data_IF_161072272736
#
_entry.id   IF_161072272736
#
_cell.length_a   1.000
_cell.length_b   1.000
_cell.length_c   1.000
_cell.angle_alpha   90.00
_cell.angle_beta   90.00
_cell.angle_gamma   90.00
#
_symmetry.space_group_name_H-M   'P 1'
#
loop_
_entity.id
_entity.type
_entity.pdbx_description
1 polymer ?
#
# COMPACT_ATOMS: atom_id res chain seq x y z
N UNK A 1 10.80 -20.03 -3.27
CA UNK A 1 10.02 -19.18 -4.23
C UNK A 1 10.65 -18.46 -5.43
N UNK A 2 11.90 -18.55 -5.01
CA UNK A 2 13.09 -17.49 -6.13
C UNK A 2 13.12 -18.64 -7.35
N UNK A 3 13.60 -19.68 -7.09
CA UNK A 3 13.99 -20.87 -8.01
C UNK A 3 12.72 -21.07 -9.11
N UNK A 4 11.53 -21.17 -8.38
CA UNK A 4 10.51 -21.68 -9.49
C UNK A 4 10.09 -20.76 -10.16
N UNK A 5 10.12 -19.53 -9.78
CA UNK A 5 9.60 -17.75 -10.45
C UNK A 5 10.90 -17.76 -11.17
N UNK A 6 12.58 -18.54 -11.31
CA UNK A 6 13.28 -17.98 -12.18
C UNK A 6 12.99 -19.00 -13.17
N UNK A 7 12.70 -20.48 -13.05
CA UNK A 7 12.38 -21.20 -14.17
C UNK A 7 11.49 -21.00 -14.95
N UNK A 8 10.21 -20.20 -14.64
CA UNK A 8 9.12 -19.68 -15.13
C UNK A 8 9.20 -19.00 -15.71
N UNK A 9 10.25 -17.61 -15.22
CA UNK A 9 11.01 -16.93 -16.31
C UNK A 9 11.80 -17.34 -17.55
N UNK A 10 12.12 -18.04 -16.85
CA UNK A 10 13.02 -18.36 -18.45
C UNK A 10 12.59 -19.09 -19.43
N UNK A 11 11.48 -19.93 -18.92
CA UNK A 11 10.57 -20.57 -20.34
C UNK A 11 9.77 -19.66 -20.49
N UNK A 12 8.99 -18.68 -20.65
CA UNK A 12 8.62 -17.79 -21.25
C UNK A 12 9.82 -16.87 -21.57
N UNK A 13 11.15 -16.87 -21.58
CA UNK A 13 12.19 -15.96 -22.29
C UNK A 13 12.32 -17.08 -23.41
N UNK A 14 12.36 -17.82 -23.27
CA UNK A 14 12.73 -19.13 -24.33
C UNK A 14 11.26 -19.15 -25.47
N UNK A 15 10.30 -18.70 -25.45
CA UNK A 15 9.18 -18.07 -26.05
C UNK A 15 7.96 -19.43 -25.77
N UNK A 16 8.47 -20.33 -24.96
CA UNK A 16 7.23 -21.42 -24.30
C UNK A 16 5.78 -20.48 -24.01
N UNK A 17 4.69 -21.50 -24.28
CA UNK A 17 3.12 -20.63 -24.34
C UNK A 17 3.16 -20.69 -22.83
N UNK A 18 2.64 -19.23 -22.71
CA UNK A 18 2.07 -18.78 -20.92
C UNK A 18 1.55 -19.41 -20.34
N UNK A 19 0.57 -20.39 -21.22
CA UNK A 19 -0.36 -21.09 -20.27
C UNK A 19 0.26 -22.47 -19.83
N UNK A 20 1.10 -23.06 -20.48
CA UNK A 20 2.34 -24.00 -20.29
C UNK A 20 3.13 -23.87 -19.11
N UNK A 21 3.48 -22.59 -18.87
CA UNK A 21 4.09 -22.00 -17.67
C UNK A 21 3.53 -22.36 -16.27
N UNK A 22 2.24 -21.25 -16.65
CA UNK A 22 1.32 -21.29 -15.46
C UNK A 22 1.19 -22.97 -15.16
N UNK A 23 1.01 -23.54 -15.81
CA UNK A 23 1.05 -25.42 -15.57
C UNK A 23 2.05 -26.03 -15.11
N UNK A 24 3.41 -25.64 -15.06
CA UNK A 24 4.80 -25.80 -14.84
C UNK A 24 4.31 -25.51 -13.25
N UNK A 25 4.28 -24.04 -13.13
CA UNK A 25 3.86 -23.78 -11.69
C UNK A 25 3.05 -24.18 -11.00
N UNK A 26 2.19 -24.48 -11.03
CA UNK A 26 0.83 -24.98 -10.64
C UNK A 26 1.50 -26.44 -10.29
N UNK A 27 2.04 -27.24 -10.95
CA UNK A 27 2.54 -28.67 -11.08
C UNK A 27 3.75 -28.65 -9.32
N UNK A 28 4.90 -27.83 -9.43
CA UNK A 28 6.04 -27.38 -8.74
C UNK A 28 4.95 -26.72 -7.56
N UNK A 29 4.19 -25.95 -7.79
CA UNK A 29 3.47 -25.84 -5.88
C UNK A 29 3.02 -26.52 -5.52
N UNK A 30 1.83 -27.73 -6.34
CA UNK A 30 1.49 -29.04 -5.82
C UNK A 30 2.43 -29.82 -5.20
N UNK A 31 3.78 -30.31 -5.74
CA UNK A 31 4.53 -31.23 -5.30
C UNK A 31 5.18 -30.28 -3.96
N UNK A 32 5.56 -29.57 -4.23
CA UNK A 32 6.32 -28.56 -2.76
C UNK A 32 5.09 -28.83 -1.55
N UNK A 33 3.95 -28.73 -1.81
CA UNK A 33 3.32 -29.09 -0.71
C UNK A 33 3.25 -30.40 0.04
N UNK A 34 3.10 -31.83 -1.27
CA UNK A 34 3.36 -32.80 -0.95
C UNK A 34 3.90 -32.85 0.03
N UNK A 35 5.53 -32.14 -0.37
CA UNK A 35 6.76 -32.50 0.45
C UNK A 35 6.81 -31.82 1.50
N UNK A 36 5.77 -31.71 2.45
CA UNK A 36 5.49 -30.56 3.72
C UNK A 36 5.72 -29.29 3.27
N UNK A 37 5.63 -28.34 2.46
CA UNK A 37 5.90 -27.12 2.60
C UNK A 37 4.26 -26.39 2.23
N UNK A 38 4.22 -25.33 2.12
CA UNK A 38 3.29 -24.56 2.40
C UNK A 38 1.58 -24.85 1.58
N UNK A 39 0.82 -25.39 1.98
CA UNK A 39 -0.10 -25.78 1.27
C UNK A 39 -0.75 -24.67 0.10
N UNK A 40 -0.99 -25.50 -1.27
CA UNK A 40 -1.16 -25.01 -2.25
C UNK A 40 -2.29 -23.78 -2.23
N UNK A 41 -2.08 -22.91 -3.00
CA UNK A 41 -3.47 -21.99 -3.04
C UNK A 41 -3.17 -20.97 -4.33
N UNK A 42 -4.14 -20.46 -5.00
CA UNK A 42 -4.37 -19.98 -5.97
C UNK A 42 -4.20 -18.74 -5.47
N UNK A 43 -4.26 -18.17 -4.69
CA UNK A 43 -3.40 -16.94 -4.23
C UNK A 43 -1.99 -16.75 -4.39
N UNK A 44 -1.34 -17.96 -3.74
CA UNK A 44 0.55 -18.14 -3.83
C UNK A 44 0.20 -18.39 -5.31
N UNK A 45 -0.36 -19.08 -6.59
CA UNK A 45 0.31 -18.92 -7.95
C UNK A 45 -0.06 -18.04 -8.37
N UNK A 46 -1.27 -16.98 -8.20
CA UNK A 46 -1.28 -15.78 -8.72
C UNK A 46 0.09 -14.90 -8.15
N UNK A 47 1.00 -14.73 -7.23
CA UNK A 47 2.06 -14.11 -6.97
C UNK A 47 3.14 -14.80 -7.60
N UNK A 48 3.21 -16.13 -7.82
CA UNK A 48 4.33 -16.61 -8.62
C UNK A 48 4.20 -16.28 -10.31
N UNK A 49 2.85 -15.90 -10.55
CA UNK A 49 2.70 -15.54 -11.78
C UNK A 49 3.18 -14.07 -12.03
N UNK A 50 2.66 -13.55 -10.75
CA UNK A 50 3.16 -11.85 -11.10
C UNK A 50 4.19 -11.80 -11.18
N UNK A 51 5.27 -12.40 -10.07
CA UNK A 51 6.98 -12.22 -9.91
C UNK A 51 7.59 -12.66 -10.97
N UNK A 52 6.99 -13.99 -11.68
CA UNK A 52 7.76 -13.94 -13.17
C UNK A 52 7.47 -13.23 -14.23
N UNK A 53 6.14 -12.71 -14.77
CA UNK A 53 5.77 -11.78 -15.06
C UNK A 53 7.01 -10.61 -15.12
N UNK A 54 7.23 -9.78 -13.74
CA UNK A 54 8.08 -8.79 -13.41
C UNK A 54 9.76 -9.15 -14.21
N UNK A 55 10.21 -10.28 -14.08
CA UNK A 55 11.25 -10.70 -14.62
C UNK A 55 11.28 -10.59 -15.90
N UNK A 56 10.78 -10.67 -16.65
CA UNK A 56 10.21 -10.98 -18.27
C UNK A 56 10.31 -9.48 -18.18
N UNK A 57 9.49 -8.88 -17.79
CA UNK A 57 9.73 -7.26 -18.07
C UNK A 57 10.80 -6.65 -17.55
N UNK A 58 11.64 -6.86 -16.68
CA UNK A 58 12.87 -6.76 -15.63
C UNK A 58 14.11 -7.28 -17.36
N UNK A 59 14.15 -8.31 -17.75
CA UNK A 59 14.83 -8.25 -18.68
C UNK A 59 14.89 -7.28 -20.21
N UNK A 60 13.90 -6.75 -19.83
CA UNK A 60 13.32 -6.08 -21.30
C UNK A 60 13.02 -6.79 -22.59
N UNK A 61 12.51 -7.78 -22.32
CA UNK A 61 11.78 -8.92 -23.37
C UNK A 61 10.57 -8.15 -24.10
N UNK A 62 10.73 -7.60 -25.22
CA UNK A 62 9.48 -6.96 -25.74
C UNK A 62 8.99 -8.12 -27.28
N UNK A 63 7.85 -7.74 -27.38
CA UNK A 63 6.90 -8.15 -28.66
C UNK A 63 8.20 -7.86 -29.86
N UNK A 64 8.61 -8.68 -30.70
CA UNK A 64 9.08 -8.41 -32.07
C UNK A 64 8.37 -8.03 -32.91
N UNK A 65 7.53 -8.31 -32.39
CA UNK A 65 6.04 -7.86 -33.98
C UNK A 65 5.50 -6.73 -33.83
N UNK A 66 6.17 -6.13 -32.43
CA UNK A 66 5.50 -4.87 -32.32
C UNK A 66 5.69 -3.91 -33.11
N UNK A 67 4.80 -3.11 -34.08
CA UNK A 67 4.88 -2.20 -35.08
C UNK A 67 3.99 -0.84 -34.41
N UNK A 68 5.42 -0.20 -34.21
CA UNK A 68 5.16 1.09 -33.76
C UNK A 68 5.07 2.55 -35.09
N UNK A 69 5.05 2.01 -36.02
CA UNK A 69 4.46 3.22 -36.87
C UNK A 69 3.04 3.56 -36.80
N UNK A 70 2.34 3.09 -36.02
CA UNK A 70 0.88 4.56 -35.52
C UNK A 70 1.29 5.42 -34.74
N UNK A 71 2.35 5.21 -33.98
CA UNK A 71 3.00 6.58 -33.17
C UNK A 71 3.69 7.24 -33.87
N UNK A 72 4.50 7.08 -34.87
CA UNK A 72 5.34 8.19 -36.09
C UNK A 72 4.69 9.10 -36.21
N UNK A 73 3.45 9.67 -36.86
CA UNK A 73 2.67 10.86 -36.71
C UNK A 73 2.47 12.07 -35.89
N UNK A 74 2.75 11.01 -34.48
CA UNK A 74 2.52 11.89 -33.61
C UNK A 74 4.04 11.98 -32.92
N UNK A 75 5.39 12.65 -33.39
CA UNK A 75 6.54 12.32 -32.96
C UNK A 75 7.53 13.63 -32.65
N UNK A 76 6.44 13.67 -31.50
CA UNK A 76 6.64 14.91 -30.65
C UNK A 76 7.89 14.39 -29.16
N UNK A 77 8.24 15.16 -28.61
CA UNK A 77 9.44 14.64 -27.57
C UNK A 77 9.24 13.39 -26.70
N UNK A 78 7.82 13.59 -26.19
CA UNK A 78 7.08 12.71 -25.19
C UNK A 78 7.29 11.56 -26.10
N UNK A 79 6.69 11.13 -26.68
CA UNK A 79 6.75 9.90 -27.62
C UNK A 79 7.61 9.48 -28.16
N UNK A 80 8.47 10.25 -28.63
CA UNK A 80 10.41 9.77 -28.55
C UNK A 80 11.02 9.34 -27.53
N UNK A 81 10.78 10.08 -26.47
CA UNK A 81 11.44 9.30 -25.02
C UNK A 81 10.05 7.98 -24.99
N UNK A 82 8.89 8.20 -24.81
CA UNK A 82 8.43 6.46 -25.05
C UNK A 82 9.22 5.20 -25.64
N UNK A 83 9.51 5.72 -26.98
CA UNK A 83 9.89 4.71 -28.18
C UNK A 83 11.33 4.18 -27.55
N UNK A 84 12.50 5.35 -26.77
CA UNK A 84 13.49 4.75 -26.23
C UNK A 84 13.11 4.72 -25.16
N UNK A 85 12.45 4.30 -24.22
CA UNK A 85 12.06 3.75 -22.57
C UNK A 85 12.55 2.19 -22.35
N UNK A 86 13.13 1.87 -21.47
CA UNK A 86 12.66 0.51 -21.16
C UNK A 86 11.30 0.01 -21.52
N UNK A 87 10.90 -1.01 -21.70
CA UNK A 87 9.52 -1.81 -21.99
C UNK A 87 8.90 -1.77 -20.09
N UNK A 88 9.55 -1.66 -18.92
CA UNK A 88 8.87 -1.54 -17.59
C UNK A 88 8.47 0.20 -17.72
N UNK A 89 8.79 0.81 -18.24
CA UNK A 89 8.22 2.59 -18.24
C UNK A 89 7.28 2.72 -19.43
N UNK A 90 7.18 1.51 -20.47
CA UNK A 90 6.77 1.77 -21.62
C UNK A 90 4.99 1.13 -20.99
N UNK A 91 5.04 0.32 -20.37
CA UNK A 91 3.75 -0.19 -19.83
C UNK A 91 3.44 0.44 -18.89
N UNK A 92 4.30 1.00 -17.99
CA UNK A 92 3.66 1.99 -16.64
C UNK A 92 3.00 3.22 -17.51
N UNK A 93 3.52 3.64 -18.49
CA UNK A 93 2.89 5.05 -19.11
C UNK A 93 1.77 4.54 -20.01
N UNK A 94 1.87 3.14 -20.66
CA UNK A 94 0.97 3.03 -20.99
C UNK A 94 -0.64 2.85 -20.43
N UNK A 95 -0.18 2.36 -19.11
CA UNK A 95 -0.79 2.41 -17.96
C UNK A 95 -1.74 3.94 -17.63
N UNK A 96 -1.04 4.48 -17.41
CA UNK A 96 -1.18 5.69 -16.63
C UNK A 96 -1.82 6.26 -17.55
N UNK A 97 -1.95 6.42 -18.76
CA UNK A 97 -2.76 6.87 -20.09
C UNK A 97 -3.64 6.24 -20.09
N UNK A 98 -4.08 5.28 -20.18
CA UNK A 98 -5.16 4.66 -19.79
C UNK A 98 -6.28 4.56 -18.68
N UNK A 99 -5.74 5.20 -17.67
CA UNK A 99 -6.56 5.61 -16.26
C UNK A 99 -6.90 6.61 -16.53
N UNK A 100 -5.79 7.74 -16.83
CA UNK A 100 -6.09 8.92 -16.65
C UNK A 100 -5.34 9.62 -17.56
N UNK A 101 -6.01 9.91 -18.77
CA UNK A 101 -5.43 10.37 -20.18
C UNK A 101 -5.69 12.24 -19.96
N UNK A 102 -6.41 12.74 -19.30
CA UNK A 102 -6.61 14.10 -18.59
C UNK A 102 -4.77 14.37 -18.08
N UNK A 103 -4.19 13.52 -17.17
CA UNK A 103 -3.14 14.51 -16.61
C UNK A 103 -2.35 13.92 -17.58
N UNK A 104 -1.77 13.83 -19.07
CA UNK A 104 -1.10 14.16 -19.71
C UNK A 104 -1.96 15.00 -21.39
N UNK A 105 -1.82 16.19 -21.06
CA UNK A 105 -2.21 16.65 -21.82
C UNK A 105 -1.41 17.17 -23.33
N UNK A 106 -0.08 16.85 -23.16
CA UNK A 106 1.18 17.01 -23.97
C UNK A 106 0.95 15.78 -25.07
N UNK A 107 -0.17 14.35 -24.75
CA UNK A 107 -0.10 13.19 -25.52
C UNK A 107 -1.91 13.31 -26.36
N UNK A 108 -1.39 14.07 -28.02
CA UNK A 108 -3.09 14.01 -28.50
C UNK A 108 -3.83 12.43 -28.14
N UNK A 109 -5.19 12.74 -28.55
CA UNK A 109 -6.39 11.18 -27.94
C UNK A 109 -5.30 10.19 -29.07
N UNK A 110 -5.74 10.11 -30.17
CA UNK A 110 -5.20 9.69 -31.24
C UNK A 110 -3.51 9.09 -30.84
N UNK A 111 -3.35 9.68 -30.59
CA UNK A 111 -1.98 8.93 -29.82
C UNK A 111 -1.86 7.93 -28.56
N UNK A 112 -2.92 8.21 -27.91
CA UNK A 112 -3.18 7.12 -26.73
C UNK A 112 -3.87 6.25 -27.49
N UNK A 113 -4.76 6.30 -27.91
CA UNK A 113 -5.64 5.56 -28.63
C UNK A 113 -4.40 4.07 -29.40
N UNK A 114 -3.69 5.34 -30.47
CA UNK A 114 -2.73 3.87 -31.05
C UNK A 114 -1.77 3.68 -30.19
N UNK A 115 -0.85 3.91 -29.45
CA UNK A 115 -0.31 3.41 -28.15
C UNK A 115 -1.15 2.07 -27.16
N UNK A 116 -2.40 2.53 -27.06
CA UNK A 116 -3.19 1.30 -26.70
C UNK A 116 -3.48 0.11 -27.41
N UNK A 117 -3.44 0.19 -28.43
CA UNK A 117 -3.46 -0.61 -29.65
C UNK A 117 -2.02 -1.48 -29.85
N UNK A 118 -0.95 -1.30 -29.18
CA UNK A 118 0.44 -1.77 -29.09
C UNK A 118 0.57 -3.27 -28.72
N UNK A 119 1.13 -4.15 -28.76
CA UNK A 119 1.29 -5.30 -28.17
C UNK A 119 2.78 -5.13 -27.49
N UNK A 120 3.03 -4.82 -26.09
CA UNK A 120 4.51 -4.57 -26.27
C UNK A 120 4.77 -5.35 -25.42
N UNK A 121 4.04 -6.49 -25.15
CA UNK A 121 4.78 -7.99 -24.07
C UNK A 121 4.50 -9.16 -25.43
N UNK A 122 5.20 -10.00 -25.56
CA UNK A 122 5.66 -10.87 -26.65
C UNK A 122 3.90 -11.67 -26.24
N UNK A 123 3.55 -12.62 -27.29
CA UNK A 123 2.56 -13.08 -27.26
C UNK A 123 2.46 -14.49 -26.45
N UNK A 124 3.14 -15.00 -26.35
CA UNK A 124 3.10 -16.14 -24.97
C UNK A 124 2.60 -15.46 -23.85
N UNK A 125 2.96 -14.39 -23.81
CA UNK A 125 2.94 -13.49 -21.92
C UNK A 125 1.16 -13.48 -22.38
N UNK A 126 0.08 -13.43 -23.31
CA UNK A 126 -1.36 -13.33 -23.37
C UNK A 126 -1.71 -14.59 -22.42
N UNK A 127 -1.47 -15.37 -22.89
CA UNK A 127 -1.66 -17.09 -21.83
C UNK A 127 -1.25 -16.98 -20.71
N UNK A 128 -0.37 -16.20 -20.31
CA UNK A 128 0.31 -16.23 -18.88
C UNK A 128 -0.42 -15.59 -17.98
N UNK A 129 -1.60 -16.29 -17.64
CA UNK A 129 -2.38 -15.65 -16.65
C UNK A 129 -3.57 -16.71 -16.04
N UNK A 130 -3.75 -16.47 -15.32
CA UNK A 130 -4.39 -17.73 -14.29
C UNK A 130 -6.12 -17.71 -14.79
N UNK A 131 -6.30 -19.07 -15.31
CA UNK A 131 -7.56 -19.26 -15.52
C UNK A 131 -8.83 -18.16 -14.82
N UNK A 132 -10.01 -17.79 -15.40
CA UNK A 132 -10.80 -17.29 -14.73
C UNK A 132 -11.71 -18.04 -13.22
N UNK A 133 -11.84 -19.72 -13.30
CA UNK A 133 -12.27 -20.09 -12.46
C UNK A 133 -11.08 -19.93 -11.16
N UNK A 134 -9.84 -19.23 -11.24
CA UNK A 134 -9.17 -19.57 -10.34
C UNK A 134 -9.12 -18.21 -9.91
N UNK A 135 -9.13 -17.05 -10.38
CA UNK A 135 -9.54 -16.09 -10.50
C UNK A 135 -10.91 -15.97 -9.48
N UNK A 136 -11.84 -16.41 -9.59
CA UNK A 136 -12.71 -16.65 -9.14
C UNK A 136 -13.13 -16.99 -7.63
N UNK A 137 -12.01 -18.41 -7.26
CA UNK A 137 -11.96 -19.04 -6.47
C UNK A 137 -11.14 -18.18 -5.54
N UNK A 138 -9.84 -16.97 -6.08
CA UNK A 138 -9.87 -15.91 -4.99
C UNK A 138 -10.63 -15.65 -4.24
N UNK A 139 -11.30 -14.67 -5.62
CA UNK A 139 -12.58 -13.74 -5.04
C UNK A 139 -13.25 -14.46 -3.56
N UNK A 140 -13.78 -15.87 -3.64
CA UNK A 140 -14.51 -15.99 -2.93
C UNK A 140 -13.62 -16.06 -1.61
N UNK A 141 -12.52 -16.47 -1.33
CA UNK A 141 -11.47 -16.59 -0.31
C UNK A 141 -11.49 -15.45 0.42
N UNK A 142 -11.39 -14.46 -0.67
CA UNK A 142 -11.29 -12.93 -0.05
C UNK A 142 -12.24 -12.44 0.73
N UNK A 143 -13.44 -12.65 -0.05
CA UNK A 143 -14.54 -12.29 0.50
C UNK A 143 -15.11 -13.25 2.00
N UNK A 144 -14.93 -14.04 1.94
CA UNK A 144 -15.57 -15.12 2.64
C UNK A 144 -14.10 -14.44 4.36
N UNK A 145 -12.73 -14.31 3.96
CA UNK A 145 -11.53 -14.07 4.69
C UNK A 145 -12.18 -12.06 5.20
N UNK A 146 -12.96 -11.71 4.33
CA UNK A 146 -13.37 -10.03 4.77
C UNK A 146 -14.80 -10.74 5.99
N UNK A 147 -15.46 -11.70 5.42
CA UNK A 147 -16.70 -11.62 6.04
C UNK A 147 -16.47 -11.98 7.80
N UNK A 148 -15.56 -13.01 7.76
CA UNK A 148 -15.00 -13.33 8.87
C UNK A 148 -14.10 -12.71 9.88
N UNK A 149 -13.87 -11.42 9.15
CA UNK A 149 -13.18 -10.12 10.15
C UNK A 149 -13.66 -9.40 10.45
N UNK A 150 -15.16 -8.93 9.72
CA UNK A 150 -16.23 -8.33 10.44
C UNK A 150 -17.27 -8.98 11.42
N UNK A 151 -16.95 -10.17 11.14
CA UNK A 151 -17.89 -11.11 12.28
C UNK A 151 -17.26 -11.01 13.41
N UNK A 152 -15.63 -10.66 13.57
CA UNK A 152 -14.90 -10.98 14.80
C UNK A 152 -14.06 -9.79 15.30
N UNK A 153 -15.32 -8.97 15.83
CA UNK A 153 -15.06 -7.85 16.21
C UNK A 153 -13.42 -7.58 17.06
N UNK A 154 -12.68 -6.60 16.83
CA UNK A 154 -11.53 -6.55 18.02
C UNK A 154 -12.20 -5.65 19.01
N UNK A 155 -12.11 -5.69 19.91
CA UNK A 155 -12.71 -4.93 20.89
C UNK A 155 -11.36 -4.15 21.77
N UNK A 156 -11.29 -2.69 22.43
CA UNK A 156 -10.67 -2.02 23.49
C UNK A 156 -11.75 -1.65 24.07
N UNK A 157 -11.72 -2.03 25.57
CA UNK A 157 -12.30 -2.17 26.29
C UNK A 157 -11.86 -0.46 27.30
N UNK A 158 -10.67 -0.01 26.76
CA UNK A 158 -10.51 1.37 27.28
C UNK A 158 -9.22 2.25 26.42
N UNK A 159 -10.18 2.81 25.38
CA UNK A 159 -9.87 3.46 24.37
C UNK A 159 -8.70 4.95 24.74
N UNK A 160 -9.72 5.55 25.70
CA UNK A 160 -9.20 6.52 26.32
C UNK A 160 -7.74 6.50 26.95
N UNK A 161 -7.07 5.57 28.03
CA UNK A 161 -6.18 5.11 28.18
C UNK A 161 -5.08 4.38 27.28
N UNK A 162 -5.58 4.10 26.21
CA UNK A 162 -4.61 3.70 25.02
C UNK A 162 -3.97 4.54 24.60
N UNK A 163 -5.19 6.02 23.96
CA UNK A 163 -4.92 7.23 23.53
C UNK A 163 -3.88 8.05 24.24
N UNK A 164 -4.40 8.15 25.64
CA UNK A 164 -3.37 8.23 26.53
C UNK A 164 -1.66 7.63 26.52
N UNK A 165 -1.41 6.46 26.78
CA UNK A 165 -0.37 6.30 26.42
C UNK A 165 0.64 6.11 25.12
N UNK A 166 -0.47 6.27 23.86
CA UNK A 166 0.39 6.58 23.09
C UNK A 166 0.50 7.85 23.05
N UNK A 167 -0.13 9.42 23.64
CA UNK A 167 0.83 10.69 23.46
C UNK A 167 1.66 10.78 24.47
N UNK A 168 1.45 10.07 25.94
CA UNK A 168 2.66 10.09 26.66
C UNK A 168 3.79 9.78 26.18
N UNK A 169 4.09 8.56 24.99
CA UNK A 169 5.02 8.41 24.25
C UNK A 169 5.74 9.17 23.61
N UNK A 170 4.71 9.86 22.52
CA UNK A 170 5.53 10.69 21.97
C UNK A 170 5.41 11.90 22.33
N UNK A 171 5.21 12.31 23.73
CA UNK A 171 5.81 13.79 24.33
C UNK A 171 7.23 13.55 24.73
N UNK A 172 7.22 11.97 25.45
CA UNK A 172 8.55 11.71 25.80
C UNK A 172 9.75 11.37 24.63
N UNK A 173 9.48 10.98 23.48
CA UNK A 173 9.93 10.87 22.67
C UNK A 173 11.30 11.26 22.41
N UNK A 174 12.53 10.09 22.49
CA UNK A 174 13.86 10.92 22.51
C UNK A 174 14.67 9.77 21.03
N UNK A 175 15.49 10.14 20.33
CA UNK A 175 16.37 9.07 19.26
C UNK A 175 16.89 7.87 20.07
N UNK A 176 16.86 8.37 21.71
CA UNK A 176 17.36 7.11 22.47
C UNK A 176 16.51 5.74 22.39
N UNK A 177 15.00 6.04 22.23
CA UNK A 177 13.91 5.12 22.60
C UNK A 177 14.05 3.75 21.77
N UNK A 178 13.39 2.78 21.91
CA UNK A 178 12.98 1.51 21.25
C UNK A 178 12.35 2.25 19.92
N UNK A 179 12.86 1.58 18.49
CA UNK A 179 11.69 1.49 17.60
C UNK A 179 10.33 1.36 17.54
N UNK A 180 9.94 0.59 18.40
CA UNK A 180 8.49 0.45 18.56
C UNK A 180 7.63 1.62 19.30
N UNK A 181 8.42 2.25 20.16
CA UNK A 181 7.94 3.03 21.36
C UNK A 181 7.68 4.43 20.23
N UNK A 182 8.57 4.56 19.47
CA UNK A 182 8.21 5.76 18.52
C UNK A 182 7.33 5.44 17.77
N UNK A 183 7.42 3.95 16.72
CA UNK A 183 6.74 4.27 15.47
C UNK A 183 5.10 3.79 16.12
N UNK A 184 5.25 3.02 17.23
CA UNK A 184 3.81 2.34 17.16
C UNK A 184 2.46 3.28 17.67
N UNK A 185 3.19 4.41 18.57
CA UNK A 185 1.84 5.87 18.68
C UNK A 185 2.03 6.71 17.77
N UNK A 186 3.03 6.68 16.78
CA UNK A 186 2.88 7.78 15.25
C UNK A 186 1.81 6.89 14.49
N UNK A 187 1.92 5.42 14.43
CA UNK A 187 0.83 5.30 13.43
C UNK A 187 -0.84 5.18 14.27
N UNK A 188 -0.93 4.75 15.47
CA UNK A 188 -1.96 4.83 16.04
C UNK A 188 -2.92 6.43 15.97
N UNK A 189 -1.87 7.06 16.19
CA UNK A 189 -2.15 8.76 16.12
C UNK A 189 -2.80 9.68 14.49
N UNK A 190 -2.24 9.01 13.92
CA UNK A 190 -2.28 9.19 12.28
C UNK A 190 -2.55 8.37 11.47
N UNK A 191 -3.01 7.00 11.80
CA UNK A 191 -3.72 6.22 10.91
C UNK A 191 -3.00 5.86 9.69
N UNK A 192 -1.71 5.77 9.36
CA UNK A 192 -0.32 5.59 8.59
C UNK A 192 -0.33 4.60 8.43
N UNK A 193 0.45 4.01 7.69
CA UNK A 193 1.55 2.31 7.06
C UNK A 193 2.61 2.83 7.94
N UNK A 194 3.07 1.78 8.30
CA UNK A 194 4.24 1.80 9.18
C UNK A 194 5.36 2.18 7.97
N UNK A 195 5.29 1.87 6.51
CA UNK A 195 6.26 2.32 5.88
C UNK A 195 6.61 3.83 5.27
N UNK A 196 4.46 4.28 5.78
CA UNK A 196 4.71 5.83 5.11
C UNK A 196 5.69 6.68 6.64
N UNK A 197 5.34 6.46 7.88
CA UNK A 197 6.21 6.79 8.80
C UNK A 197 7.42 6.49 8.35
N UNK A 198 8.31 5.13 8.39
CA UNK A 198 9.37 5.32 8.24
C UNK A 198 10.08 5.96 7.19
N UNK A 199 9.34 6.14 5.97
CA UNK A 199 9.84 7.14 5.03
C UNK A 199 10.13 8.29 5.38
N UNK A 200 9.61 9.01 6.45
CA UNK A 200 10.34 10.09 6.82
C UNK A 200 11.57 10.27 6.89
N UNK A 201 12.27 9.17 7.58
CA UNK A 201 13.81 9.05 7.64
C UNK A 201 14.31 9.04 6.34
N UNK A 202 13.57 8.51 4.66
CA UNK A 202 14.38 8.77 3.91
C UNK A 202 13.93 9.84 2.87
N UNK A 203 12.83 10.89 3.69
CA UNK A 203 12.66 12.34 2.77
C UNK A 203 11.25 11.95 1.90
N UNK A 204 11.37 10.32 1.54
CA UNK A 204 9.84 9.90 0.28
C UNK A 204 8.75 10.08 1.52
N UNK A 205 8.79 10.44 2.34
CA UNK A 205 7.20 11.09 2.89
C UNK A 205 7.43 12.45 3.78
N UNK A 206 6.30 12.99 4.32
CA UNK A 206 6.60 14.39 4.82
C UNK A 206 5.44 14.46 5.42
N UNK A 207 5.27 15.41 6.89
CA UNK A 207 4.38 16.11 7.41
C UNK A 207 4.27 17.53 7.59
N UNK A 208 3.58 18.30 7.32
CA UNK A 208 3.62 19.55 7.60
C UNK A 208 2.44 20.01 8.59
N UNK A 209 2.57 21.00 9.23
CA UNK A 209 1.56 21.21 10.10
C UNK A 209 0.51 22.34 9.27
N UNK A 210 -0.88 21.93 9.64
CA UNK A 210 -1.51 22.98 8.95
C UNK A 210 -2.59 23.68 10.21
N UNK A 211 -2.54 22.63 10.86
CA UNK A 211 -3.60 22.63 12.33
C UNK A 211 -2.92 22.52 13.58
N UNK A 212 -3.78 22.59 14.33
CA UNK A 212 -3.58 22.20 15.73
C UNK A 212 -3.19 20.87 15.83
N UNK A 213 -4.37 19.87 15.44
CA UNK A 213 -4.55 18.45 15.06
C UNK A 213 -4.38 18.48 14.06
N UNK A 214 -3.97 18.48 12.98
CA UNK A 214 -3.61 18.43 11.53
C UNK A 214 -2.43 19.14 10.80
N UNK A 215 -2.10 17.31 10.08
CA UNK A 215 -1.13 18.17 9.09
C UNK A 215 -1.00 17.89 7.32
N UNK A 216 -0.64 18.02 6.88
CA UNK A 216 -0.48 17.78 5.35
C UNK A 216 0.56 16.58 5.16
N UNK A 217 0.47 15.96 4.49
CA UNK A 217 1.17 14.40 4.47
C UNK A 217 1.52 14.54 2.97
N UNK A 218 2.35 14.06 2.35
CA UNK A 218 2.94 13.98 1.16
C UNK A 218 3.61 12.42 1.51
N UNK A 219 3.50 11.74 0.28
CA UNK A 219 4.54 10.32 0.10
C UNK A 219 3.54 9.35 0.58
N UNK A 220 2.35 9.02 0.03
CA UNK A 220 1.43 7.96 0.41
C UNK A 220 2.14 6.62 -0.28
N UNK A 221 2.48 5.34 0.19
CA UNK A 221 2.68 4.29 -0.14
C UNK A 221 1.49 3.64 -0.89
N UNK A 222 1.61 2.57 -1.51
CA UNK A 222 0.63 2.06 -3.05
C UNK A 222 -0.36 3.23 -3.53
N UNK A 223 0.54 3.87 -3.86
CA UNK A 223 -0.53 4.52 -5.36
C UNK A 223 -0.51 3.68 -6.05
N UNK A 224 -1.77 2.85 -6.86
CA UNK A 224 -1.92 2.37 -7.73
C UNK A 224 -1.75 2.86 -8.98
N UNK A 225 -1.85 4.11 -9.58
CA UNK A 225 -1.97 4.55 -10.38
C UNK A 225 -0.95 5.85 -10.65
N UNK A 226 -0.67 6.72 -10.20
CA UNK A 226 0.56 7.87 -9.85
C UNK A 226 1.51 7.61 -9.06
N UNK A 227 3.02 8.63 -10.13
CA UNK A 227 3.48 8.88 -9.16
C UNK A 227 3.52 9.89 -8.89
N UNK A 228 3.32 10.64 -7.40
CA UNK A 228 3.31 11.83 -6.76
C UNK A 228 1.21 12.01 -6.17
N UNK A 229 0.95 10.75 -5.42
CA UNK A 229 0.03 11.46 -4.95
C UNK A 229 -0.11 11.94 -4.41
N UNK A 230 -1.11 13.37 -4.57
CA UNK A 230 -1.25 14.60 -3.70
C UNK A 230 -0.96 14.78 -2.77
N UNK A 231 -0.79 15.89 -2.03
CA UNK A 231 -0.11 15.70 -0.71
C UNK A 231 -2.56 16.24 0.00
N UNK A 232 -2.06 15.41 1.23
CA UNK A 232 -3.88 15.94 2.02
C UNK A 232 -3.31 15.66 3.31
N UNK A 233 -4.22 16.57 3.62
CA UNK A 233 -4.21 16.66 5.52
C UNK A 233 -5.33 15.75 5.85
N UNK A 234 -4.36 15.44 7.09
CA UNK A 234 -5.02 14.58 7.76
C UNK A 234 -5.31 14.41 9.68
N UNK A 235 -6.39 14.55 9.64
CA UNK A 235 -6.65 14.77 11.20
C UNK A 235 -5.45 13.69 12.30
N UNK A 236 -5.10 14.28 13.46
CA UNK A 236 -4.56 14.13 14.33
C UNK A 236 -4.74 13.53 15.55
N UNK A 237 -5.01 12.64 16.13
CA UNK A 237 -5.05 11.99 17.62
C UNK A 237 -4.38 12.84 18.71
N UNK A 238 -3.63 13.67 18.25
CA UNK A 238 -2.72 14.47 19.29
C UNK A 238 -2.90 15.83 18.90
N UNK A 239 -1.81 17.13 19.92
CA UNK A 239 -1.44 18.15 18.77
C UNK A 239 -0.15 17.64 17.78
N UNK A 240 -0.37 18.32 16.69
CA UNK A 240 0.23 18.32 15.31
C UNK A 240 1.86 18.39 16.01
N UNK A 241 2.20 19.08 17.15
CA UNK A 241 3.55 19.75 17.29
C UNK A 241 4.23 18.40 18.40
N UNK A 242 3.06 17.45 19.00
CA UNK A 242 3.53 16.45 19.32
C UNK A 242 3.97 14.68 18.54
N UNK A 243 3.12 15.02 17.25
CA UNK A 243 3.25 14.21 16.38
C UNK A 243 4.42 14.31 15.73
N UNK A 244 4.85 15.72 15.34
CA UNK A 244 6.02 16.12 14.73
C UNK A 244 7.31 16.16 15.43
N UNK A 245 7.01 16.32 17.07
CA UNK A 245 8.52 16.39 18.03
C UNK A 245 8.72 14.81 17.54
N UNK A 246 7.92 13.70 17.87
CA UNK A 246 8.48 12.47 17.92
C UNK A 246 9.00 11.39 16.51
N UNK A 247 8.03 12.60 15.21
CA UNK A 247 8.93 12.17 13.99
C UNK A 247 10.28 12.73 13.92
N UNK A 248 10.48 13.56 14.45
CA UNK A 248 11.95 13.85 14.35
C UNK A 248 12.87 13.50 15.53
N UNK A 249 12.46 12.86 16.32
CA UNK A 249 13.72 11.64 17.63
C UNK A 249 13.36 10.63 16.46
N UNK A 250 12.71 9.71 15.50
CA UNK A 250 12.60 8.79 14.94
C UNK A 250 13.61 9.39 13.87
N UNK A 251 13.56 10.24 12.95
CA UNK A 251 14.05 10.43 12.12
C UNK A 251 16.24 10.64 12.63
N UNK A 252 16.00 11.25 13.57
CA UNK A 252 17.29 11.45 13.89
C UNK A 252 17.91 10.10 14.50
N UNK A 253 17.14 9.61 15.48
CA UNK A 253 17.59 8.08 15.46
C UNK A 253 18.10 7.36 14.22
N UNK A 254 17.35 7.43 13.44
CA UNK A 254 17.82 7.00 11.86
C UNK A 254 18.82 7.35 11.53
N UNK A 255 19.30 8.89 11.20
CA UNK A 255 20.17 9.32 10.44
C UNK A 255 19.70 9.11 8.62
N UNK A 256 20.85 9.14 8.27
CA UNK A 256 21.06 9.01 6.79
C UNK A 256 20.91 7.32 6.46
N UNK A 257 20.98 6.28 7.29
CA UNK A 257 20.97 4.73 6.94
C UNK A 257 20.21 4.26 6.22
N UNK A 258 19.16 4.64 5.76
CA UNK A 258 18.25 4.17 4.45
C UNK A 258 17.72 5.26 3.89
N UNK A 259 18.65 5.73 3.16
CA UNK A 259 18.35 6.96 1.86
C UNK A 259 18.59 5.98 1.04
N UNK A 260 19.20 5.14 1.05
CA UNK A 260 18.94 4.19 -0.09
C UNK A 260 18.34 2.70 -0.44
N UNK A 261 17.62 2.70 0.30
CA UNK A 261 16.47 1.66 0.87
C UNK A 261 15.81 1.54 0.09
N UNK A 262 15.30 0.39 -0.33
CA UNK A 262 13.87 0.09 -1.19
C UNK A 262 12.82 0.22 0.25
N UNK A 263 11.67 0.76 -0.18
CA UNK A 263 10.63 -0.19 0.94
C UNK A 263 10.36 -0.87 1.47
N UNK A 264 11.16 -2.02 0.36
CA UNK A 264 11.47 -3.32 1.00
C UNK A 264 12.30 -3.96 1.74
N UNK A 265 13.00 -3.16 1.48
CA UNK A 265 14.43 -3.32 2.18
C UNK A 265 14.47 -2.67 3.74
N UNK A 266 13.72 -1.22 3.62
CA UNK A 266 13.21 -1.05 5.14
C UNK A 266 12.72 -2.00 5.69
N UNK A 267 10.88 -2.57 5.47
CA UNK A 267 10.31 -3.37 6.23
C UNK A 267 11.11 -4.38 6.52
N UNK A 268 11.69 -4.99 5.78
CA UNK A 268 12.85 -6.31 5.94
C UNK A 268 13.59 -6.04 7.28
N UNK A 269 14.24 -4.56 7.15
CA UNK A 269 15.07 -4.47 8.13
C UNK A 269 14.34 -3.90 9.35
N UNK A 270 13.26 -3.76 9.55
CA UNK A 270 12.22 -3.32 10.78
C UNK A 270 11.98 -4.85 11.15
N UNK A 271 11.41 -6.05 10.37
CA UNK A 271 10.61 -6.79 10.71
C UNK A 271 10.72 -7.88 12.13
N UNK A 272 12.04 -7.56 12.60
CA UNK A 272 12.33 -7.82 13.98
C UNK A 272 11.27 -7.32 14.45
N UNK A 273 11.32 -6.42 14.58
CA UNK A 273 10.52 -5.17 16.04
C UNK A 273 9.52 -5.08 16.00
N UNK A 274 8.76 -5.56 14.48
CA UNK A 274 7.25 -5.24 14.36
C UNK A 274 6.15 -6.51 14.60
N UNK A 275 6.95 -7.03 16.10
CA UNK A 275 6.12 -8.25 16.36
C UNK A 275 4.91 -8.41 17.29
N UNK A 276 3.78 -8.55 17.21
CA UNK A 276 2.90 -8.50 18.41
C UNK A 276 3.31 -8.29 20.26
N UNK A 277 4.48 -9.04 20.33
CA UNK A 277 5.06 -9.10 21.32
C UNK A 277 5.51 -7.28 21.92
N UNK A 278 6.38 -7.16 21.02
CA UNK A 278 6.83 -5.49 21.40
C UNK A 278 5.71 -4.39 21.38
N UNK A 279 4.81 -4.64 20.17
CA UNK A 279 3.86 -3.89 20.19
C UNK A 279 2.94 -3.83 21.51
N UNK A 280 2.39 -4.74 22.18
CA UNK A 280 1.98 -4.62 23.32
C UNK A 280 2.86 -4.06 24.46
N UNK A 281 4.10 -4.50 24.72
CA UNK A 281 5.03 -3.91 25.46
C UNK A 281 5.23 -2.10 25.16
N UNK A 282 4.78 -1.33 23.84
CA UNK A 282 4.79 -0.17 24.16
C UNK A 282 2.76 -0.10 24.35
N UNK A 283 1.87 -0.78 23.60
CA UNK A 283 0.63 -0.25 23.79
C UNK A 283 0.09 -1.19 25.19
N UNK A 284 -0.04 -1.47 26.21
CA UNK A 284 -0.53 -2.49 26.90
C UNK A 284 -2.00 -3.14 26.67
N UNK A 285 -2.62 -2.08 26.62
CA UNK A 285 -4.04 -2.12 25.83
C UNK A 285 -4.69 -2.87 25.05
N UNK A 286 -3.61 -2.97 24.00
CA UNK A 286 -3.81 -3.94 22.86
C UNK A 286 -3.95 -5.43 23.49
N UNK A 287 -5.19 -6.26 22.42
CA UNK A 287 -5.41 -7.35 22.70
C UNK A 287 -4.08 -8.53 22.28
N UNK A 288 -3.94 -9.60 22.64
CA UNK A 288 -3.18 -10.29 22.61
C UNK A 288 -2.78 -10.84 20.91
N UNK A 289 -1.91 -11.13 20.35
CA UNK A 289 -1.80 -11.52 19.38
C UNK A 289 -2.30 -10.22 17.75
N UNK A 290 -2.35 -9.12 18.63
CA UNK A 290 -2.37 -8.33 17.57
C UNK A 290 -1.45 -7.41 16.69
N UNK A 291 -1.95 -7.10 15.32
CA UNK A 291 -0.68 -7.19 14.16
C UNK A 291 -0.87 -5.37 14.16
N UNK A 292 0.13 -5.07 13.56
CA UNK A 292 0.41 -4.01 13.52
C UNK A 292 -0.76 -3.21 12.70
N UNK A 293 -1.00 -3.76 11.72
CA UNK A 293 -2.55 -2.81 10.78
C UNK A 293 -3.86 -2.57 12.05
N UNK A 294 -3.81 -3.39 12.78
CA UNK A 294 -4.92 -3.01 13.98
C UNK A 294 -5.01 -1.14 14.60
N UNK A 295 -3.47 -0.42 14.56
CA UNK A 295 -4.05 0.38 14.97
C UNK A 295 -4.33 1.36 14.31
N UNK A 296 -4.55 1.11 12.53
CA UNK A 296 -4.66 1.68 11.40
C UNK A 296 -6.44 2.21 11.35
N UNK A 297 -6.62 0.88 12.00
CA UNK A 297 -8.03 -0.01 12.11
C UNK A 297 -8.64 1.30 13.32
N UNK A 298 -8.11 0.98 14.49
CA UNK A 298 -8.61 2.12 16.08
C UNK A 298 -8.25 3.50 15.48
N UNK A 299 -7.48 3.90 14.49
CA UNK A 299 -7.60 5.32 14.33
C UNK A 299 -8.71 5.72 13.71
N UNK A 300 -9.12 4.92 12.34
CA UNK A 300 -10.22 5.38 11.95
C UNK A 300 -11.56 5.43 12.65
N UNK A 301 -11.74 4.20 13.80
CA UNK A 301 -12.92 4.37 15.02
C UNK A 301 -12.14 5.56 15.72
N UNK A 302 -11.73 6.24 16.26
CA UNK A 302 -10.83 7.18 17.00
C UNK A 302 -11.35 8.29 16.34
N UNK A 303 -11.37 8.58 14.80
CA UNK A 303 -11.83 9.60 14.15
C UNK A 303 -12.90 9.39 13.44
N UNK A 304 -13.80 8.40 13.62
CA UNK A 304 -15.26 8.24 13.61
C UNK A 304 -16.05 8.61 14.99
N UNK A 305 -15.20 8.38 16.14
CA UNK A 305 -15.72 8.86 17.51
C UNK A 305 -15.54 10.24 17.86
N UNK A 306 -14.58 10.92 17.09
CA UNK A 306 -14.14 12.13 17.52
C UNK A 306 -15.09 13.55 16.62
N UNK A 307 -15.31 13.35 15.16
CA UNK A 307 -16.21 14.17 14.53
C UNK A 307 -17.64 13.53 14.75
N UNK A 308 -18.40 14.57 14.92
CA UNK A 308 -19.85 13.92 14.94
C UNK A 308 -20.33 14.21 13.18
N UNK A 309 -21.12 12.68 13.29
CA UNK A 309 -21.32 12.18 11.59
C UNK A 309 -22.28 13.39 10.90
N UNK A 310 -21.83 13.39 9.57
CA UNK A 310 -22.52 13.25 8.28
C UNK A 310 -21.96 12.25 7.65
N UNK A 311 -21.09 11.52 7.97
CA UNK A 311 -20.45 10.59 6.68
C UNK A 311 -20.56 9.51 7.12
N UNK A 312 -20.74 8.33 6.55
CA UNK A 312 -20.63 6.31 6.65
C UNK A 312 -18.46 6.67 6.76
N UNK A 313 -18.63 5.48 7.37
CA UNK A 313 -17.25 4.88 8.22
C UNK A 313 -16.48 4.91 7.24
N UNK A 314 -16.94 4.16 5.82
CA UNK A 314 -16.54 3.90 4.88
C UNK A 314 -15.43 5.10 3.97
N UNK A 315 -16.84 6.30 3.60
CA UNK A 315 -16.24 7.48 3.11
C UNK A 315 -15.30 8.07 3.97
N UNK A 316 -15.58 8.38 5.27
CA UNK A 316 -14.16 9.01 5.97
C UNK A 316 -13.22 8.17 6.18
N UNK A 317 -12.93 7.05 6.19
CA UNK A 317 -11.66 5.68 5.73
C UNK A 317 -11.54 6.37 4.19
N UNK A 318 -12.15 6.07 3.23
CA UNK A 318 -11.70 7.17 2.07
C UNK A 318 -10.36 8.02 2.42
N UNK A 319 -11.04 9.05 2.67
CA UNK A 319 -10.65 10.66 3.11
C UNK A 319 -9.07 10.48 4.28
N UNK A 320 -9.61 10.02 5.02
CA UNK A 320 -8.32 10.05 5.86
C UNK A 320 -7.04 9.03 5.98
N UNK A 321 -7.49 8.32 5.56
CA UNK A 321 -6.42 6.88 5.18
C UNK A 321 -6.04 6.86 3.81
N UNK A 322 -5.90 7.88 2.56
CA UNK A 322 -6.18 7.90 1.55
C UNK A 322 -6.66 6.49 0.51
N UNK A 323 -7.58 6.25 1.05
CA UNK A 323 -8.08 5.33 -0.24
C UNK A 323 -8.23 5.52 -1.76
N UNK A 324 -8.16 4.87 -2.72
CA UNK A 324 -9.09 4.92 -3.72
C UNK A 324 -10.02 4.65 -3.62
N UNK A 325 -10.45 3.61 -3.17
CA UNK A 325 -11.61 3.07 -3.32
C UNK A 325 -12.16 2.99 -1.95
N UNK A 326 -13.71 3.23 -2.05
CA UNK A 326 -14.09 2.90 -0.36
C UNK A 326 -14.81 1.38 0.15
N UNK A 327 -14.17 0.83 -0.78
CA UNK A 327 -14.68 -1.07 -0.42
C UNK A 327 -12.75 -1.20 0.18
N UNK A 328 -11.99 -0.34 0.29
CA UNK A 328 -10.83 -0.87 0.98
C UNK A 328 -10.85 -0.24 2.39
N UNK A 329 -11.47 0.88 2.50
CA UNK A 329 -12.06 1.43 3.97
C UNK A 329 -12.75 -0.08 4.89
N UNK A 330 -13.87 -0.60 4.01
CA UNK A 330 -14.74 -1.86 4.52
C UNK A 330 -13.51 -2.78 5.85
N UNK A 331 -11.85 -3.33 5.46
CA UNK A 331 -11.34 -4.02 6.22
C UNK A 331 -10.90 -2.98 7.19
N UNK A 332 -11.44 -2.09 7.78
CA UNK A 332 -10.82 -1.45 9.17
C UNK A 332 -12.44 -1.17 10.37
N UNK A 333 -13.19 -1.54 9.52
CA UNK A 333 -14.67 -1.44 10.51
C UNK A 333 -14.63 -2.32 11.26
N UNK A 334 -13.70 -3.78 11.59
CA UNK A 334 -13.74 -5.03 12.52
C UNK A 334 -13.62 -4.57 13.93
N UNK A 335 -12.93 -3.32 14.01
CA UNK A 335 -12.62 -2.86 15.31
C UNK A 335 -13.76 -1.80 15.95
N UNK A 336 -13.97 -1.89 17.11
CA UNK A 336 -14.71 -1.24 18.08
C UNK A 336 -13.70 -0.75 19.73
N UNK A 337 -14.04 0.50 19.92
CA UNK A 337 -13.05 1.23 20.67
C UNK A 337 -14.23 1.57 22.02
N UNK A 338 -14.49 1.04 22.93
CA UNK A 338 -15.12 1.25 24.50
C UNK A 338 -14.52 2.55 24.72
N UNK A 339 -15.11 3.71 25.80
CA UNK A 339 -15.02 4.64 27.07
C UNK A 339 -14.30 5.94 26.07
N UNK A 340 -14.74 6.00 25.03
CA UNK A 340 -14.43 7.36 24.40
C UNK A 340 -15.30 8.21 24.15
N UNK A 341 -16.35 7.73 24.13
CA UNK A 341 -17.54 8.86 24.10
C UNK A 341 -17.24 10.05 24.77
N UNK A 342 -17.31 10.03 25.90
CA UNK A 342 -16.85 11.35 26.73
C UNK A 342 -15.84 12.57 26.14
N UNK A 343 -14.83 11.79 26.57
CA UNK A 343 -13.39 11.86 26.48
C UNK A 343 -12.76 12.91 24.86
N UNK A 344 -13.40 12.68 23.74
CA UNK A 344 -12.93 12.95 22.39
C UNK A 344 -14.23 13.82 21.87
N UNK A 345 -15.52 13.31 22.37
CA UNK A 345 -16.96 14.05 21.72
C UNK A 345 -16.68 15.80 21.83
N UNK A 346 -16.14 16.55 20.41
CA UNK A 346 -16.32 17.91 20.60
C UNK A 346 -14.38 18.66 20.42
N UNK A 347 -13.72 17.64 20.97
CA UNK A 347 -12.17 17.96 20.54
C UNK A 347 -11.72 18.32 19.49
N UNK A 348 -12.44 18.01 18.79
CA UNK A 348 -11.78 18.00 17.09
C UNK A 348 -12.98 19.14 16.07
N UNK A 349 -12.48 20.52 16.24
CA UNK A 349 -13.50 21.05 15.60
C UNK A 349 -13.58 20.19 14.03
N UNK A 350 -14.59 21.04 12.92
CA UNK A 350 -14.81 20.96 11.69
C UNK A 350 -13.85 20.43 11.43
N UNK A 351 -13.78 19.09 10.72
CA UNK A 351 -12.58 18.96 9.84
C UNK A 351 -12.90 19.46 8.44
N UNK A 352 -11.93 20.09 8.39
CA UNK A 352 -11.74 20.66 6.85
C UNK A 352 -11.60 19.42 5.96
N UNK A 353 -12.92 18.44 5.56
CA UNK A 353 -12.53 17.24 4.78
C UNK A 353 -12.55 18.09 3.44
N UNK A 354 -11.89 18.83 2.71
CA UNK A 354 -11.39 18.89 1.43
C UNK A 354 -11.31 17.85 0.63
N UNK A 355 -11.80 17.06 -0.65
CA UNK A 355 -11.27 16.26 -1.05
C UNK A 355 -9.40 16.26 -1.18
N UNK A 356 -9.51 15.36 -0.64
CA UNK A 356 -7.78 15.05 -1.58
C UNK A 356 -8.52 14.85 -3.32
N UNK A 357 -7.58 15.99 -4.34
CA UNK A 357 -8.04 15.91 -5.40
C UNK A 357 -7.54 14.49 -5.65
N UNK A 358 -9.38 14.39 -6.88
CA UNK A 358 -9.24 13.11 -7.33
C UNK A 358 -8.37 12.33 -8.79
#
# INVERSE_FOLDING_TARGET
MAVMVNAAAKMLLAGEEGADVVDFLRAELAASAERGGRPFSFATLKTYVSHAKARVVAADYRNPECDFSALRPFADEDVAAFLSAPLKQQLELKRRLRAHPDAFPSWPEEAIEALQGLELLPRNMNTFKLAERELRAIKRVDKRNLHARMGNVVVIGDGAALLARAEELLRSATPKEGYVALVAPLLLVSGRREIEILNVCTGRASFEKVGERSVLFTGQAKTKCCEGAPAYAIPLLVEADVFLHALSALKQKRGDAWNDFSNHAIHKSMSGFFTPAYLRQALPMLPEGCKWHLLRSLYLQYVNTCYTHTMAVNFLGKRVLGHFDESESLRYVSTRVDGMEQALKGAFGELDLSLPPT
#
